data_IF_699438831793
#
_entry.id   IF_699438831793
#
_cell.length_a   1.000
_cell.length_b   1.000
_cell.length_c   1.000
_cell.angle_alpha   90.00
_cell.angle_beta   90.00
_cell.angle_gamma   90.00
#
_symmetry.space_group_name_H-M   'P 1'
#
loop_
_entity.id
_entity.type
_entity.pdbx_description
1 polymer ?
#
# COMPACT_ATOMS: atom_id res chain seq x y z
N UNK A 1 -51.61 24.03 19.39
CA UNK A 1 -51.25 22.28 19.40
C UNK A 1 -51.45 21.57 18.37
N UNK A 2 -50.46 20.73 17.76
CA UNK A 2 -50.49 20.33 16.89
C UNK A 2 -50.09 20.63 15.27
N UNK A 3 -48.95 20.00 15.21
CA UNK A 3 -48.32 19.74 14.08
C UNK A 3 -47.08 20.39 12.67
N UNK A 4 -46.25 21.00 13.01
CA UNK A 4 -45.48 21.66 12.38
C UNK A 4 -44.31 21.26 12.32
N UNK A 5 -43.79 20.12 13.29
CA UNK A 5 -43.04 19.78 13.54
C UNK A 5 -42.61 18.43 12.02
N UNK A 6 -42.03 19.10 11.08
CA UNK A 6 -41.53 18.62 9.98
C UNK A 6 -40.52 17.96 9.94
N UNK A 7 -40.27 16.36 10.00
CA UNK A 7 -39.79 15.52 9.35
C UNK A 7 -38.74 15.82 9.09
N UNK A 8 -37.64 16.49 10.15
CA UNK A 8 -36.47 16.08 9.69
C UNK A 8 -35.32 15.99 11.16
N UNK A 9 -35.62 14.35 11.63
CA UNK A 9 -35.13 13.80 12.98
C UNK A 9 -34.76 12.02 12.51
N UNK A 10 -34.86 11.57 11.35
CA UNK A 10 -34.41 10.33 11.03
C UNK A 10 -34.14 9.97 10.40
N UNK A 11 -33.01 10.62 9.62
CA UNK A 11 -32.23 9.97 8.16
C UNK A 11 -30.76 10.49 8.33
N UNK A 12 -30.02 10.47 9.95
CA UNK A 12 -28.91 10.42 10.32
C UNK A 12 -28.20 9.68 11.36
N UNK A 13 -28.63 8.36 11.22
CA UNK A 13 -27.77 7.15 11.94
C UNK A 13 -27.67 6.18 11.45
N UNK A 14 -27.72 5.77 10.39
CA UNK A 14 -27.14 4.68 10.16
C UNK A 14 -25.89 4.48 8.38
N UNK A 15 -25.37 5.08 8.66
CA UNK A 15 -23.87 5.40 8.00
C UNK A 15 -22.47 4.85 8.94
N UNK A 16 -22.35 4.84 9.86
CA UNK A 16 -21.10 4.66 10.36
C UNK A 16 -20.88 2.96 10.92
N UNK A 17 -21.48 1.43 10.23
CA UNK A 17 -21.43 0.63 10.30
C UNK A 17 -20.82 -0.32 9.12
N UNK A 18 -20.11 0.50 8.27
CA UNK A 18 -19.95 0.03 6.80
C UNK A 18 -18.55 0.51 6.84
N UNK A 19 -17.00 -0.58 7.42
CA UNK A 19 -15.77 -0.58 7.16
C UNK A 19 -14.98 -1.22 8.13
N UNK A 20 -15.48 -2.61 8.67
CA UNK A 20 -15.40 -3.31 9.31
C UNK A 20 -15.15 -4.21 8.42
N UNK A 21 -14.81 -4.80 7.34
CA UNK A 21 -15.06 -5.75 6.23
C UNK A 21 -13.25 -5.98 6.36
N UNK A 22 -12.71 -6.57 7.48
CA UNK A 22 -11.45 -7.79 7.61
C UNK A 22 -12.01 -9.04 6.63
N UNK A 23 -11.83 -8.92 5.82
CA UNK A 23 -12.61 -10.05 4.19
C UNK A 23 -11.36 -10.81 4.66
N UNK A 24 -11.83 -11.42 5.75
CA UNK A 24 -10.19 -12.36 6.33
C UNK A 24 -10.31 -13.59 4.85
N UNK A 25 -11.07 -13.77 3.89
CA UNK A 25 -11.12 -14.65 2.61
C UNK A 25 -10.65 -14.19 1.28
N UNK A 26 -10.56 -12.77 1.29
CA UNK A 26 -9.79 -12.38 -0.01
C UNK A 26 -8.79 -12.88 0.07
N UNK A 27 -8.26 -13.90 -0.87
CA UNK A 27 -7.12 -14.49 -1.50
C UNK A 27 -6.92 -13.30 -2.57
N UNK A 28 -5.40 -12.76 -2.42
CA UNK A 28 -4.79 -11.47 -3.85
C UNK A 28 -4.72 -12.81 -5.31
N UNK A 29 -4.97 -11.87 -6.20
CA UNK A 29 -4.16 -12.70 -7.41
C UNK A 29 -3.11 -12.29 -7.82
N UNK A 30 -2.19 -11.15 -7.48
CA UNK A 30 -0.87 -10.84 -7.59
C UNK A 30 -1.06 -9.26 -8.41
N UNK A 31 -0.05 -9.03 -9.02
CA UNK A 31 -0.20 -7.84 -9.99
C UNK A 31 -0.34 -8.13 -10.98
N UNK A 32 -0.82 -7.39 -11.98
CA UNK A 32 -1.42 -7.91 -13.14
C UNK A 32 -0.16 -7.89 -14.03
N UNK A 33 -0.21 -9.02 -15.19
CA UNK A 33 1.82 -9.24 -15.90
C UNK A 33 2.17 -8.13 -16.64
N UNK A 34 0.96 -7.01 -16.97
CA UNK A 34 1.88 -5.71 -17.74
C UNK A 34 2.07 -4.57 -17.06
N UNK A 35 2.36 -4.99 -15.35
CA UNK A 35 3.70 -4.31 -14.69
C UNK A 35 4.67 -5.00 -14.54
N UNK A 36 4.93 -6.11 -14.90
CA UNK A 36 5.60 -6.80 -14.85
C UNK A 36 7.38 -5.94 -15.22
N UNK A 37 8.04 -6.21 -14.19
CA UNK A 37 9.29 -5.34 -14.51
C UNK A 37 10.05 -4.93 -13.31
N UNK A 38 11.36 -4.48 -13.07
CA UNK A 38 11.99 -3.87 -12.10
C UNK A 38 12.60 -2.38 -12.08
N UNK A 39 11.48 -2.25 -10.95
CA UNK A 39 11.47 -0.61 -10.44
C UNK A 39 12.07 -0.40 -9.52
N UNK A 40 12.95 0.81 -9.91
CA UNK A 40 13.79 1.64 -8.67
C UNK A 40 13.68 3.06 -8.58
N UNK A 41 14.18 3.86 -7.30
CA UNK A 41 14.08 5.07 -7.36
C UNK A 41 14.40 5.61 -5.60
N UNK A 42 14.35 7.16 -5.73
CA UNK A 42 14.32 7.39 -4.04
C UNK A 42 13.24 7.27 -3.97
N UNK A 43 12.97 6.96 -1.89
CA UNK A 43 12.08 7.28 -1.71
C UNK A 43 12.36 8.16 -0.12
N UNK A 44 11.49 8.08 0.50
CA UNK A 44 11.91 8.74 1.57
C UNK A 44 11.08 8.71 3.18
N UNK A 45 11.16 8.68 4.10
CA UNK A 45 10.53 7.51 5.11
C UNK A 45 10.38 9.07 6.01
N UNK A 46 8.67 9.47 6.52
CA UNK A 46 8.40 10.20 7.37
C UNK A 46 7.83 9.85 8.70
N UNK A 47 8.59 10.21 9.51
CA UNK A 47 8.44 9.91 11.05
C UNK A 47 7.58 11.17 11.32
N UNK A 48 7.01 10.93 12.80
CA UNK A 48 6.56 11.70 13.49
C UNK A 48 7.63 13.68 13.80
N UNK A 49 8.74 13.10 13.64
CA UNK A 49 9.84 14.36 14.09
C UNK A 49 11.10 14.36 12.81
N UNK A 50 10.83 13.70 11.93
CA UNK A 50 11.98 14.01 10.21
C UNK A 50 11.96 13.27 9.30
N UNK A 51 12.27 13.18 8.88
CA UNK A 51 12.32 12.83 7.51
C UNK A 51 13.55 11.92 7.43
N UNK A 52 13.87 10.83 6.72
CA UNK A 52 14.90 10.00 6.26
C UNK A 52 15.02 9.36 5.12
N UNK A 53 15.91 9.93 3.77
CA UNK A 53 15.99 9.39 2.55
C UNK A 53 16.84 8.20 2.38
N UNK A 54 16.17 7.84 1.27
CA UNK A 54 17.16 6.24 0.86
C UNK A 54 16.53 5.98 -0.58
N UNK A 55 16.33 4.52 -1.07
CA UNK A 55 16.19 3.90 -2.11
C UNK A 55 15.22 2.67 -2.12
N UNK A 56 14.64 2.74 -2.66
CA UNK A 56 14.08 0.92 -2.94
C UNK A 56 14.27 0.71 -4.26
N UNK A 57 14.02 -0.65 -4.68
CA UNK A 57 14.06 -0.97 -5.64
C UNK A 57 13.24 -2.52 -5.46
N UNK A 58 12.34 -2.61 -6.59
CA UNK A 58 10.83 -4.23 -6.03
C UNK A 58 10.81 -4.40 -7.95
N UNK A 59 10.74 -5.88 -7.87
CA UNK A 59 11.03 -6.18 -8.90
C UNK A 59 8.94 -6.96 -8.89
N UNK A 60 8.38 -6.66 -9.84
CA UNK A 60 7.20 -7.81 -10.72
C UNK A 60 7.38 -8.70 -10.99
N UNK A 61 7.15 -9.49 -10.45
CA UNK A 61 7.24 -11.10 -11.11
C UNK A 61 6.21 -11.35 -12.23
N UNK A 62 6.28 -12.58 -13.06
CA UNK A 62 5.41 -12.75 -14.50
C UNK A 62 4.22 -13.77 -13.38
N UNK A 63 4.35 -14.30 -12.50
CA UNK A 63 3.46 -14.92 -11.12
C UNK A 63 2.28 -13.64 -11.00
N UNK A 64 2.88 -12.60 -10.53
CA UNK A 64 2.24 -11.43 -9.62
C UNK A 64 2.81 -11.25 -8.26
N UNK A 65 3.67 -12.03 -7.93
CA UNK A 65 4.35 -11.54 -6.65
C UNK A 65 5.38 -10.60 -6.86
N UNK A 66 5.77 -10.46 -5.82
CA UNK A 66 6.65 -8.84 -5.74
C UNK A 66 8.03 -9.37 -4.85
N UNK A 67 9.21 -9.02 -5.21
CA UNK A 67 10.60 -9.11 -4.79
C UNK A 67 10.85 -7.81 -4.67
N UNK A 68 11.62 -6.82 -3.35
CA UNK A 68 12.00 -5.80 -3.18
C UNK A 68 12.63 -5.64 -2.17
N UNK A 69 13.49 -4.43 -1.54
CA UNK A 69 14.04 -3.66 -0.76
C UNK A 69 14.30 -2.18 -1.03
N UNK A 70 14.26 -2.09 0.49
CA UNK A 70 14.32 -0.50 0.96
C UNK A 70 15.43 -0.36 1.87
N UNK A 71 16.23 0.74 1.59
CA UNK A 71 17.54 1.10 1.87
C UNK A 71 17.60 2.66 2.37
N UNK A 72 17.66 2.86 3.81
CA UNK A 72 17.64 4.19 4.07
C UNK A 72 19.34 4.29 4.39
N UNK A 73 19.62 5.84 4.05
CA UNK A 73 20.83 6.61 4.06
C UNK A 73 21.35 6.79 5.00
N UNK A 74 21.52 6.08 5.93
CA UNK A 74 22.00 6.08 7.50
C UNK A 74 22.34 4.93 8.48
N UNK A 75 22.05 3.75 7.80
CA UNK A 75 23.42 2.68 8.28
C UNK A 75 22.47 1.57 8.88
N UNK A 76 21.23 1.06 8.32
CA UNK A 76 20.65 -0.09 8.32
C UNK A 76 20.69 -1.09 7.16
N UNK A 77 21.01 -2.11 7.57
CA UNK A 77 20.56 -3.00 6.57
C UNK A 77 19.40 -2.88 5.47
N UNK A 78 19.39 -3.28 4.57
CA UNK A 78 18.62 -3.19 3.47
C UNK A 78 17.27 -4.16 4.21
N UNK A 79 16.36 -3.27 4.14
CA UNK A 79 14.57 -4.23 4.57
C UNK A 79 14.42 -4.95 2.91
N UNK A 80 14.65 -6.12 3.14
CA UNK A 80 14.05 -7.40 2.40
C UNK A 80 12.50 -7.38 2.26
N UNK A 81 11.73 -7.39 0.55
CA UNK A 81 10.10 -7.41 0.83
C UNK A 81 10.28 -8.57 0.09
N UNK A 82 9.39 -9.59 0.27
CA UNK A 82 8.72 -10.65 -0.42
C UNK A 82 7.20 -10.77 -0.22
N UNK A 83 6.46 -10.79 -1.05
CA UNK A 83 5.27 -10.75 -0.73
C UNK A 83 4.79 -11.67 -2.08
N UNK A 84 3.98 -12.83 -1.56
CA UNK A 84 3.32 -13.92 -2.49
C UNK A 84 2.41 -13.14 -2.98
N UNK A 85 1.82 -13.62 -3.97
CA UNK A 85 0.19 -13.08 -5.29
C UNK A 85 -0.90 -13.26 -4.09
N UNK A 86 -0.93 -14.17 -3.21
CA UNK A 86 -2.04 -14.43 -2.55
C UNK A 86 -2.39 -13.74 -1.26
N UNK A 87 -1.72 -13.07 -1.39
CA UNK A 87 -1.54 -11.74 -0.17
C UNK A 87 -1.38 -10.04 -1.21
N UNK A 88 -1.59 -10.22 -2.15
CA UNK A 88 -1.52 -8.89 -3.15
C UNK A 88 -3.14 -8.50 -3.56
N UNK A 89 -3.83 -7.62 -3.27
CA UNK A 89 -5.17 -7.09 -3.77
C UNK A 89 -5.08 -6.24 -3.99
N UNK A 90 -5.81 -6.93 -5.52
CA UNK A 90 -6.11 -5.21 -6.65
C UNK A 90 -7.03 -4.39 -6.37
N UNK A 91 -7.17 -3.43 -5.51
CA UNK A 91 -7.80 -2.31 -5.78
C UNK A 91 -8.40 -1.52 -6.79
N UNK A 92 -7.59 -1.40 -8.20
CA UNK A 92 -8.06 -0.75 -8.67
C UNK A 92 -7.24 -1.05 -10.27
N UNK A 93 -7.45 -0.93 -12.13
CA UNK A 93 -6.62 -1.12 -13.17
C UNK A 93 -4.89 -1.00 -12.59
N UNK A 94 -4.66 -0.31 -11.73
CA UNK A 94 -2.86 0.31 -11.90
C UNK A 94 -3.11 0.10 -10.21
N UNK A 95 -4.10 0.28 -9.27
CA UNK A 95 -3.57 -0.03 -7.97
C UNK A 95 -3.82 -1.38 -7.15
N UNK A 96 -3.03 -1.51 -6.24
CA UNK A 96 -2.87 -2.98 -5.20
C UNK A 96 -2.19 -2.83 -3.90
N UNK A 97 -2.73 -3.24 -3.13
CA UNK A 97 -2.15 -3.65 -1.78
C UNK A 97 -1.92 -5.25 -1.21
N UNK A 98 -0.58 -5.26 -0.61
CA UNK A 98 -0.86 -6.08 0.87
C UNK A 98 -0.26 -5.67 1.69
N UNK A 99 -0.64 -6.56 2.62
CA UNK A 99 -0.47 -6.40 4.25
C UNK A 99 0.27 -7.87 4.49
N UNK A 100 1.40 -7.37 5.29
CA UNK A 100 2.18 -8.18 6.14
C UNK A 100 1.90 -8.16 7.69
N UNK A 101 2.37 -9.50 8.37
CA UNK A 101 2.14 -8.40 9.84
C UNK A 101 2.50 -9.71 10.38
N UNK A 102 4.27 -10.69 10.09
CA UNK A 102 5.09 -11.43 10.82
C UNK A 102 5.68 -10.55 11.97
N UNK A 103 6.18 -9.93 11.82
CA UNK A 103 7.37 -9.14 12.57
C UNK A 103 6.62 -7.81 13.19
N UNK A 104 5.86 -7.45 12.79
CA UNK A 104 4.74 -5.75 12.44
C UNK A 104 3.79 -5.58 11.52
N UNK A 105 2.84 -4.92 11.90
CA UNK A 105 1.95 -4.66 10.48
C UNK A 105 2.16 -3.62 9.54
N UNK A 106 2.94 -4.16 8.07
CA UNK A 106 3.33 -3.41 7.35
C UNK A 106 2.27 -3.72 6.37
N UNK A 107 1.92 -2.62 5.49
CA UNK A 107 0.80 -1.89 4.64
C UNK A 107 1.93 -1.44 3.27
N UNK A 108 1.46 -2.34 1.97
CA UNK A 108 2.01 -1.47 1.33
C UNK A 108 1.20 -1.51 -0.45
N UNK A 109 1.10 -0.22 -1.21
CA UNK A 109 0.70 0.04 -1.86
C UNK A 109 1.57 0.70 -2.93
N UNK A 110 1.16 -0.35 -3.94
CA UNK A 110 1.66 -0.35 -5.41
C UNK A 110 0.69 0.35 -6.09
N UNK A 111 0.78 2.10 -6.76
CA UNK A 111 0.27 2.60 -8.19
C UNK A 111 1.17 2.99 -8.98
N UNK A 112 0.46 2.45 -10.29
CA UNK A 112 1.15 2.30 -11.54
C UNK A 112 1.05 3.50 -12.43
N UNK A 113 2.07 3.69 -13.11
CA UNK A 113 1.27 4.91 -13.56
C UNK A 113 2.58 5.23 -14.93
N UNK A 114 2.28 4.39 -16.16
CA UNK A 114 3.10 4.29 -16.92
C UNK A 114 4.17 3.76 -16.70
N UNK A 115 5.50 3.83 -17.20
CA UNK A 115 6.97 3.48 -16.66
C UNK A 115 7.16 4.15 -15.17
N UNK A 116 6.11 4.06 -14.19
CA UNK A 116 6.62 4.51 -13.01
C UNK A 116 5.56 3.53 -11.91
N UNK A 117 6.15 3.74 -11.04
CA UNK A 117 5.68 2.93 -9.69
C UNK A 117 5.56 3.70 -8.54
N UNK A 118 4.75 4.37 -8.03
CA UNK A 118 4.31 4.84 -6.94
C UNK A 118 4.27 4.07 -6.04
N UNK A 119 5.07 3.85 -4.97
CA UNK A 119 5.37 2.93 -3.88
C UNK A 119 4.96 3.93 -2.70
N UNK A 120 3.84 3.02 -1.77
CA UNK A 120 3.65 4.04 -0.37
C UNK A 120 3.56 2.84 0.54
N UNK A 121 4.51 2.73 1.43
CA UNK A 121 4.68 1.60 2.71
C UNK A 121 4.24 2.27 4.13
N UNK A 122 3.24 1.62 4.75
CA UNK A 122 2.76 2.56 6.24
C UNK A 122 3.89 1.17 6.61
N UNK A 123 4.68 1.49 7.76
CA UNK A 123 5.03 0.97 8.51
C UNK A 123 4.32 0.95 9.81
N UNK A 124 5.16 -0.28 10.95
CA UNK A 124 4.59 -0.12 12.38
C UNK A 124 4.44 0.29 13.39
N UNK A 125 5.46 1.80 13.11
CA UNK A 125 5.85 3.04 13.52
C UNK A 125 4.50 3.71 13.21
N UNK A 126 3.79 3.32 12.41
CA UNK A 126 3.02 4.43 11.59
C UNK A 126 4.04 5.08 11.07
N UNK A 127 5.19 5.50 10.92
CA UNK A 127 5.76 6.43 9.71
C UNK A 127 5.73 5.40 7.92
N UNK A 128 5.19 6.55 7.45
CA UNK A 128 5.39 6.62 5.78
C UNK A 128 6.58 6.50 4.74
N UNK A 129 6.38 5.54 4.80
CA UNK A 129 7.98 5.13 3.21
C UNK A 129 7.02 5.07 2.12
N UNK A 130 7.49 6.31 1.66
CA UNK A 130 7.28 7.21 0.38
C UNK A 130 7.81 7.18 -1.19
N UNK A 131 7.27 6.85 -2.34
CA UNK A 131 8.61 7.36 -3.42
C UNK A 131 8.08 6.86 -4.71
N UNK A 132 8.53 7.06 -6.13
CA UNK A 132 8.41 7.37 -7.00
C UNK A 132 9.45 6.56 -7.89
N UNK A 133 9.19 4.88 -7.99
CA UNK A 133 9.96 4.49 -8.22
C UNK A 133 9.72 4.14 -9.93
N UNK A 134 11.39 4.12 -11.05
CA UNK A 134 10.99 4.45 -12.55
C UNK A 134 10.99 2.62 -12.83
N UNK A 135 10.98 2.35 -13.96
CA UNK A 135 10.86 1.00 -14.41
C UNK A 135 12.14 1.07 -15.27
N UNK A 136 13.54 0.34 -14.74
CA UNK A 136 14.82 0.17 -15.14
C UNK A 136 14.51 -1.08 -16.39
N UNK A 137 14.84 -0.80 -17.83
CA UNK A 137 14.67 -1.86 -19.05
C UNK A 137 15.62 -2.65 -18.48
#
# INVERSE_FOLDING_TARGET
MKTLLKTISLTLMIIFLASCSNDITKTGSGIDSKYQGKYSGAINRKHQNGIEDGRATFTINNDGSVKGSVTYYGGSNPEDVELSKEIIIKNSDNSYSAEINFTGLKKYTFTFNNNMLELNIVNEDNSVTSGQLTESN
#
